data_IF_692991792880
#
_entry.id   IF_692991792880
#
_cell.length_a   1.000
_cell.length_b   1.000
_cell.length_c   1.000
_cell.angle_alpha   90.00
_cell.angle_beta   90.00
_cell.angle_gamma   90.00
#
_symmetry.space_group_name_H-M   'P 1'
#
loop_
_entity.id
_entity.type
_entity.pdbx_description
1 polymer ?
#
# COMPACT_ATOMS: atom_id res chain seq x y z
N UNK A 1 0.65 -18.20 -11.64
CA UNK A 1 1.05 -17.05 -12.55
C UNK A 1 2.18 -16.03 -11.96
N UNK A 2 2.13 -15.86 -10.46
CA UNK A 2 2.73 -15.11 -9.82
C UNK A 2 4.09 -16.07 -9.36
N UNK A 3 4.12 -17.11 -9.62
CA UNK A 3 5.76 -18.01 -9.48
C UNK A 3 6.86 -17.88 -10.58
N UNK A 4 5.91 -17.71 -11.97
CA UNK A 4 6.26 -17.77 -13.03
C UNK A 4 7.03 -15.93 -13.31
N UNK A 5 6.10 -14.91 -13.22
CA UNK A 5 6.17 -13.59 -12.53
C UNK A 5 7.72 -13.34 -11.79
N UNK A 6 7.55 -13.85 -11.15
CA UNK A 6 9.11 -13.74 -9.62
C UNK A 6 9.86 -14.18 -10.19
N UNK A 7 10.24 -15.52 -10.93
CA UNK A 7 10.87 -15.74 -11.53
C UNK A 7 11.87 -15.38 -12.76
N UNK A 8 10.60 -14.80 -13.57
CA UNK A 8 10.94 -13.58 -14.49
C UNK A 8 11.89 -12.63 -14.26
N UNK A 9 11.13 -12.16 -12.92
CA UNK A 9 12.01 -10.52 -11.76
C UNK A 9 13.75 -11.06 -11.60
N UNK A 10 13.05 -12.14 -10.95
CA UNK A 10 14.57 -12.76 -10.42
C UNK A 10 15.94 -12.24 -11.35
N UNK A 11 15.58 -13.04 -12.69
CA UNK A 11 16.36 -12.87 -14.31
C UNK A 11 16.76 -11.89 -14.81
N UNK A 12 15.56 -10.50 -14.61
CA UNK A 12 15.73 -9.59 -15.43
C UNK A 12 15.13 -8.44 -14.36
N UNK A 13 15.34 -7.98 -13.17
CA UNK A 13 14.78 -6.79 -12.21
C UNK A 13 14.17 -5.48 -13.40
N UNK A 14 14.82 -4.94 -14.13
CA UNK A 14 14.23 -4.23 -15.51
C UNK A 14 13.00 -3.90 -15.98
N UNK A 15 12.16 -5.15 -16.34
CA UNK A 15 10.97 -5.67 -16.50
C UNK A 15 9.67 -5.42 -15.24
N UNK A 16 10.06 -5.42 -14.11
CA UNK A 16 9.46 -5.04 -12.65
C UNK A 16 8.66 -3.82 -13.03
N UNK A 17 9.23 -2.79 -13.87
CA UNK A 17 8.06 -1.37 -13.63
C UNK A 17 7.03 -1.87 -14.62
N UNK A 18 7.32 -2.69 -16.14
CA UNK A 18 6.47 -2.43 -17.26
C UNK A 18 5.53 -3.83 -16.62
N UNK A 19 6.02 -4.92 -15.46
CA UNK A 19 5.03 -5.48 -15.08
C UNK A 19 3.71 -5.33 -14.24
N UNK A 20 4.39 -4.31 -13.09
CA UNK A 20 3.58 -3.23 -11.77
C UNK A 20 2.73 -2.30 -12.61
N UNK A 21 3.28 -1.40 -13.56
CA UNK A 21 2.14 -0.67 -14.69
C UNK A 21 1.26 -1.65 -15.60
N UNK A 22 1.71 -2.95 -15.50
CA UNK A 22 0.95 -3.49 -16.28
C UNK A 22 -0.62 -4.29 -15.42
N UNK A 23 -0.20 -5.05 -13.85
CA UNK A 23 -0.74 -4.93 -13.37
C UNK A 23 -2.14 -3.48 -12.85
N UNK A 24 -1.37 -2.72 -12.60
CA UNK A 24 -2.02 -2.11 -12.45
C UNK A 24 -2.92 -1.08 -13.37
N UNK A 25 -2.84 -1.15 -14.52
CA UNK A 25 -3.59 -0.68 -15.71
C UNK A 25 -4.76 -2.05 -15.84
N UNK A 26 -4.59 -2.52 -15.35
CA UNK A 26 -5.49 -4.25 -15.18
C UNK A 26 -6.17 -4.28 -14.14
N UNK A 27 -5.79 -3.23 -13.15
CA UNK A 27 -6.45 -3.24 -11.70
C UNK A 27 -7.90 -4.04 -11.46
N UNK A 28 -8.74 -5.02 -11.19
CA UNK A 28 -10.24 -4.97 -11.02
C UNK A 28 -10.71 -4.05 -10.48
N UNK A 29 -11.81 -3.88 -10.67
CA UNK A 29 -12.92 -2.62 -10.60
C UNK A 29 -14.03 -3.22 -9.45
N UNK A 30 -14.61 -4.47 -10.54
CA UNK A 30 -15.86 -5.02 -10.17
C UNK A 30 -16.15 -6.52 -9.83
N UNK A 31 -15.23 -7.03 -9.39
CA UNK A 31 -14.37 -8.78 -9.25
C UNK A 31 -13.56 -8.54 -7.54
N UNK A 32 -14.33 -8.34 -6.57
CA UNK A 32 -13.37 -8.18 -5.20
C UNK A 32 -11.74 -9.64 -5.04
N UNK A 33 -12.63 -11.00 -5.27
CA UNK A 33 -11.78 -12.06 -5.73
C UNK A 33 -10.11 -11.60 -6.13
N UNK A 34 -10.63 -11.31 -7.37
CA UNK A 34 -9.58 -11.10 -8.53
C UNK A 34 -8.53 -9.79 -7.77
N UNK A 35 -9.32 -9.03 -7.22
CA UNK A 35 -8.42 -7.55 -6.96
C UNK A 35 -7.53 -8.00 -5.62
N UNK A 36 -8.13 -9.31 -4.57
CA UNK A 36 -7.46 -9.82 -3.60
C UNK A 36 -6.76 -11.00 -4.24
N UNK A 37 -6.39 -11.11 -5.40
CA UNK A 37 -5.42 -12.05 -5.82
C UNK A 37 -4.38 -10.99 -6.41
N UNK A 38 -4.69 -10.00 -7.19
CA UNK A 38 -3.94 -8.53 -7.47
C UNK A 38 -2.53 -7.95 -6.33
N UNK A 39 -3.69 -7.96 -5.12
CA UNK A 39 -2.76 -7.59 -4.15
C UNK A 39 -2.02 -8.51 -3.65
N UNK A 40 -2.18 -9.81 -3.61
CA UNK A 40 -1.01 -11.60 -3.24
C UNK A 40 -0.06 -11.56 -4.47
N UNK A 41 -0.34 -11.28 -5.31
CA UNK A 41 0.92 -11.22 -6.37
C UNK A 41 1.95 -9.55 -6.69
N UNK A 42 1.08 -8.78 -6.23
CA UNK A 42 2.10 -7.34 -5.79
C UNK A 42 2.85 -7.74 -4.67
N UNK A 43 2.59 -8.42 -3.65
CA UNK A 43 3.02 -9.18 -2.10
C UNK A 43 4.31 -9.44 -2.84
N UNK A 44 4.24 -11.00 -3.24
CA UNK A 44 5.60 -11.39 -4.19
C UNK A 44 6.39 -10.83 -5.09
N UNK A 45 6.08 -9.80 -5.62
CA UNK A 45 6.97 -8.62 -6.11
C UNK A 45 7.76 -8.06 -5.13
N UNK A 46 7.20 -7.30 -4.60
CA UNK A 46 7.82 -6.38 -3.29
C UNK A 46 8.44 -7.29 -2.23
N UNK A 47 8.07 -8.57 -2.55
CA UNK A 47 9.52 -9.47 -1.73
C UNK A 47 10.66 -9.49 -2.22
N UNK A 48 11.07 -9.35 -3.65
CA UNK A 48 12.55 -9.68 -4.25
C UNK A 48 12.64 -8.45 -4.81
N UNK A 49 11.72 -7.57 -4.78
CA UNK A 49 12.09 -6.08 -5.97
C UNK A 49 13.40 -5.39 -5.34
N UNK A 50 14.25 -5.26 -6.32
CA UNK A 50 15.48 -4.27 -5.98
C UNK A 50 15.07 -2.27 -5.59
N UNK A 51 15.61 -2.22 -4.96
CA UNK A 51 15.03 -0.62 -4.19
C UNK A 51 14.93 0.16 -5.62
N UNK A 52 15.91 0.00 -6.58
CA UNK A 52 16.05 1.17 -7.71
C UNK A 52 14.45 0.93 -8.58
N UNK A 53 14.14 -0.25 -8.74
CA UNK A 53 12.89 -0.61 -9.03
C UNK A 53 11.91 -0.36 -8.42
N UNK A 54 11.81 -0.53 -7.24
CA UNK A 54 10.40 -0.13 -6.42
C UNK A 54 10.44 1.27 -6.65
N UNK A 55 11.68 2.23 -6.68
CA UNK A 55 11.67 3.91 -6.44
C UNK A 55 10.04 4.08 -8.34
N UNK A 56 10.63 3.28 -9.19
CA UNK A 56 9.59 3.64 -10.39
C UNK A 56 8.43 3.61 -10.08
N UNK A 57 7.39 3.02 -9.70
CA UNK A 57 6.50 2.04 -8.99
C UNK A 57 6.17 2.04 -7.64
N UNK A 58 6.65 2.83 -6.97
CA UNK A 58 6.30 2.81 -5.34
C UNK A 58 5.01 4.38 -5.72
N UNK A 59 5.18 5.34 -5.94
CA UNK A 59 3.75 6.68 -5.91
C UNK A 59 2.58 5.68 -6.74
N UNK A 60 2.69 5.47 -8.04
CA UNK A 60 1.28 4.74 -8.58
C UNK A 60 0.82 3.72 -8.35
N UNK A 61 1.78 2.90 -7.43
CA UNK A 61 1.83 1.21 -6.64
C UNK A 61 0.71 1.64 -5.27
N UNK A 62 1.16 2.77 -4.41
CA UNK A 62 0.63 3.12 -2.99
C UNK A 62 -0.87 4.04 -3.47
N UNK A 63 -0.68 4.36 -4.53
CA UNK A 63 -1.88 4.92 -4.42
C UNK A 63 -3.07 4.25 -4.97
N UNK A 64 -2.88 3.02 -5.42
CA UNK A 64 -3.64 2.20 -5.67
C UNK A 64 -4.13 1.17 -4.45
N UNK A 65 -2.89 0.65 -3.26
CA UNK A 65 -2.84 0.70 -2.17
C UNK A 65 -4.35 1.21 -1.31
N UNK A 66 -3.55 2.46 -1.61
CA UNK A 66 -4.73 3.53 -0.55
C UNK A 66 -6.15 3.42 -0.88
N UNK A 67 -6.75 3.18 -2.29
CA UNK A 67 -7.84 2.49 -2.45
C UNK A 67 -8.35 1.71 -2.16
N UNK A 68 -7.47 0.39 -2.25
CA UNK A 68 -7.78 -0.88 -1.60
C UNK A 68 -8.17 -0.88 -0.35
N UNK A 69 -7.38 -0.26 -0.09
CA UNK A 69 -7.38 0.16 1.51
C UNK A 69 -8.85 0.38 2.22
N UNK A 70 -9.04 1.68 1.32
CA UNK A 70 -10.45 2.29 1.53
C UNK A 70 -11.86 1.88 0.90
N UNK A 71 -11.60 0.03 0.65
CA UNK A 71 -12.90 -0.70 -0.04
C UNK A 71 -13.75 -0.75 0.96
N UNK A 72 -15.19 -0.66 0.13
CA UNK A 72 -16.21 -0.62 0.87
C UNK A 72 -16.06 -2.58 1.53
N UNK A 73 -16.05 -3.26 0.17
CA UNK A 73 -15.50 -4.85 0.43
C UNK A 73 -14.09 -5.20 1.63
N UNK A 74 -14.29 -5.56 3.23
CA UNK A 74 -13.28 -5.49 4.00
C UNK A 74 -12.65 -7.14 3.82
N UNK A 75 -12.92 -7.74 2.55
CA UNK A 75 -11.54 -9.02 2.61
C UNK A 75 -10.48 -8.09 1.33
N UNK A 76 -10.87 -7.13 1.12
CA UNK A 76 -9.88 -6.57 -0.05
C UNK A 76 -9.16 -5.82 0.89
N UNK A 77 -9.87 -4.79 1.68
CA UNK A 77 -9.29 -3.80 2.85
C UNK A 77 -7.78 -4.75 3.63
N UNK A 78 -8.46 -5.69 3.97
CA UNK A 78 -7.98 -6.44 5.05
C UNK A 78 -7.03 -7.07 4.37
N UNK A 79 -6.93 -7.39 2.95
CA UNK A 79 -5.75 -8.32 2.68
C UNK A 79 -4.60 -7.05 2.35
N UNK A 80 -5.25 -5.69 1.48
CA UNK A 80 -4.54 -4.60 1.50
C UNK A 80 -3.84 -4.67 2.61
N UNK A 81 -4.23 -4.42 3.79
CA UNK A 81 -3.68 -4.37 5.46
C UNK A 81 -2.50 -5.17 5.74
N UNK A 82 -2.65 -6.08 5.19
CA UNK A 82 -1.35 -7.12 5.60
C UNK A 82 -0.14 -6.90 5.22
N UNK A 83 -0.07 -6.30 4.22
CA UNK A 83 1.51 -5.48 3.59
C UNK A 83 1.72 -5.05 4.79
N UNK A 84 1.64 -4.11 6.06
CA UNK A 84 2.46 -3.75 7.01
C UNK A 84 2.35 -5.02 8.01
N UNK A 85 2.32 -6.60 8.13
CA UNK A 85 2.55 -7.67 8.41
C UNK A 85 4.12 -8.13 7.93
N UNK A 86 4.55 -7.57 6.65
CA UNK A 86 5.48 -7.73 5.76
C UNK A 86 6.77 -7.04 6.03
N UNK A 87 7.91 -7.47 7.05
CA UNK A 87 9.14 -6.33 7.17
C UNK A 87 9.54 -6.01 6.29
N UNK A 88 9.82 -6.78 4.86
CA UNK A 88 10.51 -6.51 3.79
C UNK A 88 9.65 -5.07 3.45
N UNK A 89 8.35 -5.00 3.48
CA UNK A 89 7.59 -4.25 2.59
C UNK A 89 7.32 -3.32 3.69
N UNK A 90 7.40 -3.38 5.10
CA UNK A 90 7.71 -2.00 6.06
C UNK A 90 9.23 -1.62 5.57
N UNK A 91 9.68 -2.10 5.68
CA UNK A 91 11.31 -1.81 5.26
C UNK A 91 11.31 -0.61 4.52
N UNK A 92 10.81 -0.96 3.02
CA UNK A 92 10.64 -0.34 1.99
C UNK A 92 10.21 1.06 1.82
N UNK A 93 8.88 0.50 2.68
CA UNK A 93 7.90 1.95 2.93
C UNK A 93 8.85 3.05 4.10
N UNK A 94 9.35 2.53 4.89
CA UNK A 94 10.39 2.96 6.06
C UNK A 94 11.56 4.02 4.91
N UNK A 95 11.79 3.36 4.25
CA UNK A 95 13.24 3.72 3.49
C UNK A 95 12.56 5.15 2.71
N UNK A 96 10.93 5.17 2.43
CA UNK A 96 10.53 6.12 1.20
C UNK A 96 9.40 6.91 2.18
N UNK A 97 9.26 7.13 3.25
CA UNK A 97 8.49 7.38 4.11
C UNK A 97 7.77 8.47 3.83
N UNK A 98 8.87 9.79 3.21
CA UNK A 98 8.43 11.07 2.75
C UNK A 98 7.56 11.28 2.10
N UNK A 99 8.12 10.27 0.72
CA UNK A 99 7.11 10.25 -0.29
C UNK A 99 5.81 9.42 0.02
N UNK A 100 5.77 8.00 0.87
CA UNK A 100 4.76 7.04 0.82
C UNK A 100 3.68 7.86 1.88
N UNK A 101 4.02 8.57 3.05
CA UNK A 101 2.87 8.27 3.95
C UNK A 101 1.85 9.54 3.77
N UNK A 102 2.69 10.42 3.31
CA UNK A 102 1.64 11.80 2.54
C UNK A 102 0.74 11.05 1.74
N UNK A 103 1.11 9.90 0.97
CA UNK A 103 0.12 9.27 0.00
C UNK A 103 -0.87 8.74 0.41
N UNK A 104 -0.50 7.63 1.59
CA UNK A 104 -1.07 7.11 2.44
C UNK A 104 -2.18 7.43 3.37
N UNK A 105 -1.68 8.57 4.06
CA UNK A 105 -2.45 9.05 5.24
C UNK A 105 -3.79 9.36 5.25
N UNK A 106 -4.26 10.40 3.73
CA UNK A 106 -5.34 11.05 3.89
C UNK A 106 -6.64 9.95 4.43
N UNK A 107 -5.89 8.84 3.42
CA UNK A 107 -7.45 7.81 3.21
C UNK A 107 -7.21 6.90 4.71
N UNK A 108 -5.86 6.09 5.43
CA UNK A 108 -6.19 5.79 6.12
C UNK A 108 -6.59 6.49 7.44
N UNK A 109 -6.76 7.61 7.47
CA UNK A 109 -6.60 8.94 8.89
C UNK A 109 -8.32 9.10 8.68
N UNK A 110 -8.65 8.84 7.50
CA UNK A 110 -10.33 9.38 7.23
C UNK A 110 -11.25 7.26 7.95
N UNK A 111 -10.22 6.56 7.52
CA UNK A 111 -10.75 4.79 7.48
C UNK A 111 -10.76 4.74 9.15
N UNK A 112 -10.05 5.29 9.99
CA UNK A 112 -9.44 5.08 11.13
C UNK A 112 -10.89 5.71 12.12
N UNK A 113 -11.77 6.47 11.62
CA UNK A 113 -12.41 7.59 11.94
C UNK A 113 -13.80 7.08 11.69
N UNK A 114 -14.15 6.55 10.27
CA UNK A 114 -15.18 6.66 9.52
C UNK A 114 -15.71 4.74 9.12
N UNK A 115 -15.00 4.13 9.07
CA UNK A 115 -15.09 2.84 8.86
C UNK A 115 -15.86 2.09 9.35
N UNK A 116 -17.20 1.24 8.66
CA UNK A 116 -18.13 0.36 9.62
C UNK A 116 -17.31 -0.78 10.24
N UNK A 117 -16.48 -1.27 9.85
CA UNK A 117 -16.25 -2.76 10.15
C UNK A 117 -14.70 -2.24 11.07
N UNK A 118 -14.69 -2.42 12.70
CA UNK A 118 -14.15 -2.11 13.52
C UNK A 118 -12.84 -2.78 13.68
N UNK A 119 -12.39 -3.97 13.04
CA UNK A 119 -11.37 -4.52 12.33
C UNK A 119 -10.54 -4.11 11.51
N UNK A 120 -10.99 -3.40 10.79
CA UNK A 120 -10.09 -2.30 9.74
C UNK A 120 -10.05 -1.35 10.59
N UNK A 121 -10.68 -0.67 11.74
CA UNK A 121 -10.29 0.48 12.04
C UNK A 121 -9.21 -0.03 13.11
N UNK A 122 -8.84 -1.20 13.97
CA UNK A 122 -7.91 -1.43 14.38
C UNK A 122 -6.74 -1.71 14.10
N UNK A 123 -6.87 -2.47 12.48
CA UNK A 123 -5.97 -2.64 11.34
C UNK A 123 -5.25 -1.44 10.92
N UNK A 124 -5.98 -0.49 10.49
CA UNK A 124 -5.28 1.14 10.36
C UNK A 124 -4.61 1.95 11.38
N UNK A 125 -5.73 2.10 12.45
CA UNK A 125 -4.83 2.09 13.78
C UNK A 125 -3.10 1.76 13.95
N UNK A 126 -2.87 0.55 13.82
CA UNK A 126 -1.54 -0.15 14.08
C UNK A 126 -0.95 0.50 12.80
N UNK A 127 -1.25 0.45 11.45
CA UNK A 127 -0.56 1.48 10.08
C UNK A 127 -0.05 3.09 10.61
N UNK A 128 -1.18 3.36 10.96
CA UNK A 128 -1.18 4.95 11.77
C UNK A 128 -0.47 5.48 12.46
N UNK A 129 -0.12 3.86 13.80
CA UNK A 129 0.61 4.27 14.69
C UNK A 129 2.23 3.87 14.49
N UNK A 130 2.43 2.63 13.11
CA UNK A 130 3.52 2.94 12.47
C UNK A 130 4.33 3.94 11.85
N UNK A 131 3.43 4.44 10.97
CA UNK A 131 3.86 5.96 10.30
C UNK A 131 4.33 6.80 11.39
N UNK A 132 3.51 7.00 12.68
CA UNK A 132 3.75 7.82 14.02
C UNK A 132 4.80 7.41 14.27
N UNK A 133 5.44 6.14 14.36
CA UNK A 133 6.89 5.70 14.97
C UNK A 133 8.05 5.67 14.14
N UNK A 134 7.57 5.71 12.45
CA UNK A 134 8.82 6.19 11.50
C UNK A 134 9.22 7.40 11.62
N UNK A 135 8.10 8.39 11.72
CA UNK A 135 8.63 9.93 11.37
C UNK A 135 7.52 10.36 11.86
N UNK A 136 7.66 11.29 13.17
CA UNK A 136 6.44 11.40 14.37
C UNK A 136 6.48 13.03 13.79
N UNK A 137 7.13 13.81 13.36
CA UNK A 137 6.97 15.07 12.56
C UNK A 137 6.36 15.25 11.67
N UNK A 138 6.75 14.55 10.64
CA UNK A 138 5.91 14.49 9.73
C UNK A 138 4.36 13.88 9.48
N UNK A 139 3.98 13.15 10.27
CA UNK A 139 2.93 12.45 11.03
C UNK A 139 1.85 14.06 11.63
N UNK A 140 2.45 14.54 12.73
CA UNK A 140 1.91 15.59 13.35
C UNK A 140 1.62 16.41 12.31
N UNK A 141 2.30 16.69 11.33
CA UNK A 141 2.52 17.79 10.36
C UNK A 141 1.36 17.81 9.07
N UNK A 142 0.73 16.12 9.06
CA UNK A 142 0.03 15.31 7.98
C UNK A 142 -1.45 15.95 8.58
N UNK A 143 -1.74 15.93 9.68
CA UNK A 143 -2.59 15.54 10.69
C UNK A 143 -3.09 17.22 11.07
N UNK A 144 -2.22 17.88 11.38
CA UNK A 144 -2.42 18.82 11.35
C UNK A 144 -3.42 19.88 9.95
N UNK A 145 -2.16 19.55 8.73
CA UNK A 145 -3.33 20.11 7.26
C UNK A 145 -4.25 19.07 6.82
N UNK A 146 -4.58 18.05 7.61
CA UNK A 146 -5.76 17.38 7.38
C UNK A 146 -7.39 17.57 7.93
N UNK A 147 -6.85 18.47 9.01
CA UNK A 147 -7.79 19.72 9.85
C UNK A 147 -8.03 20.38 9.17
N UNK A 148 -7.17 21.27 8.72
CA UNK A 148 -7.15 22.44 8.37
C UNK A 148 -7.80 22.79 6.78
N UNK A 149 -7.67 21.47 6.01
CA UNK A 149 -8.61 21.53 4.54
C UNK A 149 -10.26 20.93 5.11
N UNK A 150 -10.82 20.75 5.86
CA UNK A 150 -11.96 19.99 6.79
C UNK A 150 -12.60 21.17 7.13
N UNK A 151 -11.60 21.97 7.51
CA UNK A 151 -12.87 23.62 8.15
C UNK A 151 -12.80 24.48 7.00
#
# INVERSE_FOLDING_TARGET
>A
LAYCIVQFLDKDSTLTEQVVKGLLKFWPKTYSQKEVMFLGEIEEILEVIEPAQFQLIMVPLFRQIAKSVSSSHFQVAERALTYWNNDNIVSLIEENHEVLIPILFPSFYRISREHWNQTIVALVGNVLKNFMEMNSALFNQLVENYKAERQ
#
